data_IF_171473496333
#
_entry.id   IF_171473496333
#
_cell.length_a   1.000
_cell.length_b   1.000
_cell.length_c   1.000
_cell.angle_alpha   90.00
_cell.angle_beta   90.00
_cell.angle_gamma   90.00
#
_symmetry.space_group_name_H-M   'P 1'
#
loop_
_entity.id
_entity.type
_entity.pdbx_description
1 polymer ?
#
# COMPACT_ATOMS: atom_id res chain seq x y z
N UNK A 1 -11.87 -9.47 -18.27
CA UNK A 1 -10.62 -9.73 -17.38
C UNK A 1 -11.37 -9.54 -16.09
N UNK A 2 -11.21 -10.31 -14.81
CA UNK A 2 -11.60 -9.99 -13.86
C UNK A 2 -10.17 -9.47 -12.81
N UNK A 3 -10.02 -8.34 -12.11
CA UNK A 3 -9.23 -7.64 -11.80
C UNK A 3 -8.50 -8.41 -10.23
N UNK A 4 -7.67 -9.10 -10.23
CA UNK A 4 -7.25 -10.47 -9.45
C UNK A 4 -6.14 -9.76 -8.60
N UNK A 5 -6.05 -9.64 -7.21
CA UNK A 5 -5.01 -9.56 -6.71
C UNK A 5 -3.53 -10.48 -6.94
N UNK A 6 -2.68 -9.30 -6.75
CA UNK A 6 -1.18 -9.89 -7.44
C UNK A 6 0.10 -9.23 -6.15
N UNK A 7 -0.09 -8.31 -5.40
CA UNK A 7 0.86 -8.38 -4.08
C UNK A 7 -0.13 -7.19 -3.46
N UNK A 8 0.15 -7.65 -2.18
CA UNK A 8 -1.04 -7.02 -0.86
C UNK A 8 0.51 -6.86 -0.30
N UNK A 9 0.79 -5.14 -0.26
CA UNK A 9 1.31 -4.52 0.79
C UNK A 9 0.68 -4.09 2.29
N UNK A 10 0.57 -5.17 2.74
CA UNK A 10 0.04 -5.21 4.37
C UNK A 10 0.90 -4.12 5.07
N UNK A 11 0.06 -3.44 6.37
CA UNK A 11 -0.04 -2.83 7.25
C UNK A 11 0.90 -1.54 7.16
N UNK A 12 0.68 -0.54 6.43
CA UNK A 12 1.01 1.00 6.05
C UNK A 12 0.08 1.73 6.66
N UNK A 13 0.62 3.06 6.74
CA UNK A 13 0.06 4.14 7.48
C UNK A 13 0.08 5.80 6.50
N UNK A 14 -0.73 6.32 6.47
CA UNK A 14 -0.59 7.56 5.77
C UNK A 14 -0.30 8.31 6.92
N UNK A 15 0.78 9.12 6.82
CA UNK A 15 1.46 10.41 7.62
C UNK A 15 0.73 11.69 7.79
N UNK A 16 -0.31 11.81 7.37
CA UNK A 16 -1.44 13.00 7.81
C UNK A 16 -1.79 12.45 9.31
N UNK A 17 -2.11 13.48 10.36
CA UNK A 17 -3.26 13.00 11.35
C UNK A 17 -4.49 13.70 10.58
N UNK A 18 -5.44 12.72 11.64
CA UNK A 18 -4.94 11.50 12.48
C UNK A 18 -4.19 10.50 11.35
N UNK A 19 -3.35 9.46 11.73
CA UNK A 19 -2.89 8.50 11.29
C UNK A 19 -4.21 7.40 10.40
N UNK A 20 -3.93 6.96 8.78
CA UNK A 20 -4.98 5.92 8.69
C UNK A 20 -4.48 4.81 8.54
N UNK A 21 -4.86 3.50 9.16
CA UNK A 21 -4.38 2.19 9.04
C UNK A 21 -4.65 1.91 7.32
N UNK A 22 -3.85 1.30 6.82
CA UNK A 22 -3.91 1.36 5.05
C UNK A 22 -3.42 -0.21 4.70
N UNK A 23 -4.06 -0.85 3.95
CA UNK A 23 -3.33 -1.64 3.53
C UNK A 23 -3.32 -1.14 1.47
N UNK A 24 -2.51 -1.50 0.85
CA UNK A 24 -2.12 -1.71 -0.55
C UNK A 24 -2.39 -2.90 -1.46
N UNK A 25 -3.72 -2.97 -2.18
CA UNK A 25 -3.68 -3.94 -2.85
C UNK A 25 -3.35 -3.82 -4.61
N UNK A 26 -2.27 -4.45 -4.67
CA UNK A 26 -2.24 -4.49 -6.15
C UNK A 26 -2.71 -5.73 -7.38
N UNK A 27 -3.56 -4.88 -7.76
CA UNK A 27 -4.33 -6.00 -8.58
C UNK A 27 -3.63 -5.67 -9.82
N UNK A 28 -4.33 -6.89 -11.44
CA UNK A 28 -3.92 -6.97 -12.40
C UNK A 28 -3.84 -5.39 -13.15
N UNK A 29 -5.16 -4.82 -12.78
CA UNK A 29 -4.87 -3.51 -13.41
C UNK A 29 -5.06 -2.10 -12.67
N UNK A 30 -4.99 -2.44 -11.72
CA UNK A 30 -4.83 -1.11 -11.06
C UNK A 30 -4.50 -1.55 -9.09
N UNK A 31 -4.00 -0.92 -8.42
CA UNK A 31 -4.10 -0.44 -7.22
C UNK A 31 -4.91 -0.01 -6.46
N UNK A 32 -5.56 -0.50 -5.39
CA UNK A 32 -6.25 -0.39 -4.19
C UNK A 32 -5.58 0.05 -3.03
N UNK A 33 -5.82 1.72 -2.69
CA UNK A 33 -5.36 2.13 -1.19
C UNK A 33 -6.54 2.15 -0.40
N UNK A 34 -6.56 1.20 0.65
CA UNK A 34 -7.80 0.71 1.37
C UNK A 34 -7.59 1.33 2.74
N UNK A 35 -8.40 2.21 3.00
CA UNK A 35 -8.36 2.29 4.19
C UNK A 35 -9.59 1.78 4.97
N UNK A 36 -8.93 1.24 6.12
CA UNK A 36 -9.91 0.65 7.11
C UNK A 36 -10.25 1.08 8.59
N UNK A 37 -9.00 1.69 8.90
CA UNK A 37 -9.16 2.58 10.21
C UNK A 37 -8.80 3.62 11.07
N UNK A 38 -8.62 4.47 11.96
CA UNK A 38 -8.17 5.01 11.99
C UNK A 38 -7.32 5.17 13.93
N UNK A 39 -5.97 5.97 13.76
CA UNK A 39 -5.06 5.20 15.21
C UNK A 39 -5.20 6.65 16.09
N UNK A 40 -5.87 6.54 17.30
CA UNK A 40 -6.22 7.24 18.36
C UNK A 40 -4.57 7.41 19.38
N UNK A 41 -4.42 8.13 19.74
CA UNK A 41 -3.10 8.13 20.92
C UNK A 41 -2.94 6.90 21.65
N UNK A 42 -4.06 6.24 22.31
CA UNK A 42 -4.45 5.18 23.23
C UNK A 42 -4.02 3.78 22.39
N UNK A 43 -4.37 3.94 21.13
CA UNK A 43 -4.31 2.81 20.32
C UNK A 43 -2.83 2.46 19.97
N UNK A 44 -1.85 3.33 20.02
CA UNK A 44 -0.12 3.64 19.82
C UNK A 44 0.23 2.87 21.24
N UNK A 45 -0.27 2.99 22.02
CA UNK A 45 0.02 2.53 23.33
C UNK A 45 0.12 0.90 23.70
N UNK A 46 -1.02 0.78 23.08
CA UNK A 46 -1.25 -0.84 23.67
C UNK A 46 -1.25 -2.16 22.68
N UNK A 47 -0.97 -1.26 21.29
CA UNK A 47 -0.41 -2.32 20.20
C UNK A 47 -1.65 -2.75 19.52
N UNK A 48 -2.26 -1.87 19.32
CA UNK A 48 -3.84 -2.46 18.74
C UNK A 48 -3.47 -2.12 16.99
N UNK A 49 -2.64 -1.61 16.68
CA UNK A 49 -2.08 -1.17 15.00
C UNK A 49 -1.88 -2.67 14.13
N UNK A 50 -1.12 -3.46 15.10
CA UNK A 50 -0.64 -4.59 14.43
C UNK A 50 -1.73 -5.35 14.60
N UNK A 51 -2.76 -5.44 15.80
CA UNK A 51 -3.96 -6.75 15.17
C UNK A 51 -5.06 -6.47 14.58
N UNK A 52 -5.34 -4.86 14.52
CA UNK A 52 -6.10 -4.47 13.39
C UNK A 52 -5.58 -4.61 11.99
N UNK A 53 -4.37 -4.85 11.71
CA UNK A 53 -3.89 -4.69 10.44
C UNK A 53 -4.19 -6.62 9.90
N UNK A 54 -3.78 -7.22 11.26
CA UNK A 54 -3.20 -8.65 10.78
C UNK A 54 -4.63 -9.00 10.40
N UNK A 55 -6.05 -8.92 11.50
CA UNK A 55 -7.64 -9.05 11.18
C UNK A 55 -7.40 -8.64 9.56
N UNK A 56 -7.15 -7.21 9.18
CA UNK A 56 -7.60 -7.08 7.35
C UNK A 56 -7.13 -7.81 6.75
N UNK A 57 -5.59 -8.10 6.95
CA UNK A 57 -5.10 -9.06 6.16
C UNK A 57 -5.49 -10.92 6.03
N UNK A 58 -6.52 -11.09 6.98
CA UNK A 58 -6.75 -12.41 6.99
C UNK A 58 -8.02 -12.22 6.24
N UNK A 59 -8.73 -11.22 5.99
CA UNK A 59 -9.87 -10.82 5.82
C UNK A 59 -9.82 -10.79 3.98
N UNK A 60 -8.64 -10.78 3.81
CA UNK A 60 -8.29 -10.12 2.35
C UNK A 60 -8.07 -12.17 1.45
N UNK A 61 -7.09 -12.51 2.41
CA UNK A 61 -6.73 -14.10 2.22
C UNK A 61 -8.15 -14.81 2.03
N UNK A 62 -9.07 -14.68 3.09
CA UNK A 62 -10.24 -15.35 3.42
C UNK A 62 -11.51 -15.00 2.39
N UNK A 63 -11.56 -14.15 2.17
CA UNK A 63 -12.95 -12.99 1.76
C UNK A 63 -12.48 -12.18 0.38
N UNK A 64 -11.04 -12.31 0.04
CA UNK A 64 -10.97 -11.81 -0.79
C UNK A 64 -11.18 -10.11 -1.31
N UNK A 65 -10.34 -9.36 -2.35
CA UNK A 65 -10.57 -8.07 -2.57
C UNK A 65 -12.10 -7.36 -2.47
N UNK A 66 -13.13 -7.47 -2.95
CA UNK A 66 -14.57 -6.91 -2.95
C UNK A 66 -14.53 -7.21 -1.44
N UNK A 67 -14.64 -7.90 -0.81
CA UNK A 67 -15.40 -7.85 0.77
C UNK A 67 -13.90 -6.65 1.29
N UNK A 68 -12.96 -6.81 0.90
CA UNK A 68 -11.92 -5.87 1.66
C UNK A 68 -12.23 -3.94 1.35
N UNK A 69 -12.97 -4.16 -0.03
CA UNK A 69 -13.28 -2.96 -0.32
C UNK A 69 -14.67 -2.64 0.13
N UNK A 70 -15.90 -3.59 0.63
CA UNK A 70 -16.84 -3.13 1.05
C UNK A 70 -16.64 -2.84 2.47
N UNK A 71 -15.69 -2.92 3.34
CA UNK A 71 -15.30 -2.93 4.39
C UNK A 71 -14.91 -2.03 4.89
N UNK A 72 -14.12 -1.33 3.71
CA UNK A 72 -13.12 0.18 3.90
C UNK A 72 -13.89 1.15 4.42
N UNK A 73 -13.04 1.92 5.28
CA UNK A 73 -13.77 3.49 5.64
C UNK A 73 -13.41 4.38 4.57
N UNK A 74 -12.11 3.98 3.50
CA UNK A 74 -12.35 4.81 2.21
C UNK A 74 -11.49 3.83 1.41
N UNK A 75 -11.24 4.35 0.15
CA UNK A 75 -10.81 3.80 -0.86
C UNK A 75 -10.45 4.86 -1.85
N UNK A 76 -9.26 4.65 -2.50
CA UNK A 76 -8.60 5.39 -3.14
C UNK A 76 -8.17 4.21 -4.49
N UNK A 77 -8.23 4.52 -5.63
CA UNK A 77 -8.09 4.12 -6.90
C UNK A 77 -7.35 4.52 -7.96
N UNK A 78 -6.01 3.82 -8.08
CA UNK A 78 -5.09 4.14 -9.00
C UNK A 78 -5.06 3.11 -10.25
N UNK A 79 -5.59 3.26 -11.24
CA UNK A 79 -5.44 2.72 -12.22
C UNK A 79 -4.09 2.95 -13.02
N UNK A 80 -3.72 1.73 -13.75
CA UNK A 80 -2.26 1.89 -14.08
C UNK A 80 -1.69 2.38 -15.44
N UNK A 81 -2.68 2.52 -16.22
CA UNK A 81 -2.73 3.31 -17.53
C UNK A 81 -2.67 4.72 -17.00
N UNK A 82 -3.45 5.41 -15.77
CA UNK A 82 -2.98 6.57 -15.32
C UNK A 82 -1.80 6.92 -14.50
N UNK A 83 -1.29 6.11 -14.50
CA UNK A 83 -0.07 5.56 -13.41
C UNK A 83 1.49 5.98 -14.10
N UNK A 84 2.10 7.34 -13.74
CA UNK A 84 3.30 7.03 -15.11
C UNK A 84 4.79 6.61 -14.01
N UNK A 85 4.48 6.52 -12.73
CA UNK A 85 5.40 5.43 -11.67
C UNK A 85 5.26 4.95 -9.97
N UNK A 86 5.80 4.21 -9.85
CA UNK A 86 5.71 3.93 -7.78
C UNK A 86 6.86 3.56 -7.73
N UNK A 87 7.37 4.43 -6.78
CA UNK A 87 8.47 4.62 -5.81
C UNK A 87 8.51 3.96 -4.87
N UNK A 88 9.78 2.98 -5.04
CA UNK A 88 9.74 2.43 -3.24
C UNK A 88 11.17 2.69 -2.93
N UNK A 89 10.69 3.20 -1.68
CA UNK A 89 11.88 4.03 -0.73
C UNK A 89 12.40 2.58 0.15
N UNK A 90 13.20 2.54 0.65
CA UNK A 90 13.83 1.22 1.43
C UNK A 90 13.93 1.56 2.86
N UNK A 91 13.73 2.94 3.37
CA UNK A 91 13.98 3.69 4.51
C UNK A 91 15.09 4.12 4.78
N UNK A 92 16.17 3.04 4.31
CA UNK A 92 17.78 2.89 4.55
C UNK A 92 17.61 2.51 6.15
N UNK A 93 19.04 2.64 6.97
CA UNK A 93 19.11 1.78 8.05
C UNK A 93 18.02 2.28 9.18
N UNK A 94 17.10 3.64 8.83
CA UNK A 94 17.16 4.36 9.75
C UNK A 94 15.26 4.63 9.68
N UNK A 95 15.27 4.66 8.68
CA UNK A 95 13.54 5.29 8.33
C UNK A 95 13.00 3.70 7.97
N UNK A 96 11.36 4.07 8.36
CA UNK A 96 10.26 3.63 7.69
C UNK A 96 10.51 2.88 6.45
N UNK A 97 10.01 1.67 5.06
CA UNK A 97 10.36 2.09 3.87
C UNK A 97 8.52 2.88 3.59
N UNK A 98 8.75 3.26 2.06
CA UNK A 98 7.96 4.44 1.63
C UNK A 98 7.76 3.90 0.56
N UNK A 99 6.20 3.80 0.10
CA UNK A 99 5.59 3.57 -1.00
C UNK A 99 5.14 4.65 -1.82
N UNK A 100 5.42 5.30 -2.73
CA UNK A 100 5.07 6.67 -3.62
C UNK A 100 4.02 6.28 -5.01
N UNK A 101 2.53 6.15 -5.46
CA UNK A 101 2.10 6.03 -6.48
C UNK A 101 2.01 7.76 -7.03
N UNK A 102 2.50 7.81 -8.39
CA UNK A 102 2.75 9.04 -9.39
C UNK A 102 1.93 8.48 -10.16
N UNK A 103 0.27 9.64 -10.07
CA UNK A 103 -0.55 9.60 -11.65
C UNK A 103 0.49 10.60 -12.29
N UNK A 104 -0.27 10.29 -14.01
CA UNK A 104 0.44 11.51 -14.56
C UNK A 104 0.17 12.56 -14.38
N UNK A 105 -1.16 12.73 -13.68
CA UNK A 105 -1.69 14.32 -13.19
C UNK A 105 -2.23 14.20 -12.15
N UNK A 106 -1.79 15.38 -11.18
CA UNK A 106 -2.85 15.07 -9.66
C UNK A 106 -1.65 14.73 -8.69
N UNK A 107 -2.19 14.68 -7.51
CA UNK A 107 -1.50 14.54 -6.51
C UNK A 107 -0.52 13.25 -6.16
N UNK A 108 0.45 13.10 -6.27
CA UNK A 108 1.04 11.42 -5.04
C UNK A 108 0.35 11.04 -4.02
N UNK A 109 0.30 9.86 -4.19
CA UNK A 109 -0.14 9.23 -2.77
C UNK A 109 0.94 8.37 -2.56
N UNK A 110 1.08 8.30 -0.78
CA UNK A 110 2.38 7.92 -0.61
C UNK A 110 1.66 7.10 0.64
N UNK A 111 2.20 6.13 0.85
CA UNK A 111 2.27 5.43 2.40
C UNK A 111 3.45 5.01 2.94
N UNK A 112 3.48 4.90 4.55
CA UNK A 112 4.83 4.41 5.02
C UNK A 112 4.26 2.76 5.63
N UNK A 113 5.37 1.62 5.35
CA UNK A 113 4.85 0.71 5.76
C UNK A 113 5.48 0.11 7.46
N UNK A 114 4.55 -0.66 7.76
CA UNK A 114 4.94 -0.60 9.29
C UNK A 114 4.91 -2.13 9.78
N UNK A 115 4.66 -2.79 9.14
CA UNK A 115 4.82 -4.40 8.70
C UNK A 115 5.88 -4.72 8.31
N UNK A 116 6.12 -6.07 8.13
CA UNK A 116 7.47 -6.92 7.66
C UNK A 116 7.59 -6.00 5.98
N UNK A 117 8.71 -5.77 5.93
CA UNK A 117 9.02 -5.62 4.31
C UNK A 117 10.38 -5.93 3.99
N UNK A 118 10.50 -6.88 2.55
CA UNK A 118 11.59 -7.27 2.04
C UNK A 118 11.58 -6.39 0.57
N UNK A 119 12.48 -5.35 0.39
CA UNK A 119 12.14 -4.41 -0.55
C UNK A 119 12.30 -5.09 -1.89
N UNK A 120 13.25 -5.54 -1.89
CA UNK A 120 13.86 -6.85 -3.19
C UNK A 120 12.70 -7.71 -4.05
N UNK A 121 12.47 -8.26 -3.21
CA UNK A 121 11.20 -9.07 -3.67
C UNK A 121 9.88 -8.65 -3.94
N UNK A 122 9.54 -7.44 -3.14
CA UNK A 122 8.44 -6.57 -3.31
C UNK A 122 8.65 -6.00 -4.79
N UNK A 123 9.88 -5.58 -4.77
CA UNK A 123 10.32 -4.20 -6.20
C UNK A 123 9.68 -5.56 -7.35
N UNK A 124 10.23 -6.99 -7.07
CA UNK A 124 10.50 -7.72 -8.45
C UNK A 124 9.00 -8.17 -8.42
N UNK A 125 8.11 -8.20 -7.69
CA UNK A 125 6.41 -8.70 -7.59
C UNK A 125 5.67 -8.04 -8.12
N UNK A 126 5.97 -6.39 -7.73
CA UNK A 126 5.34 -5.31 -8.11
C UNK A 126 5.56 -5.28 -9.82
N UNK A 127 6.85 -5.23 -9.90
CA UNK A 127 7.48 -5.05 -11.62
C UNK A 127 6.45 -5.64 -12.32
N UNK A 128 6.51 -6.78 -12.26
CA UNK A 128 5.64 -8.08 -13.14
C UNK A 128 4.50 -7.87 -12.91
N UNK A 129 3.96 -7.56 -12.24
CA UNK A 129 2.46 -7.13 -11.65
C UNK A 129 2.24 -5.97 -12.78
N UNK A 130 2.86 -4.77 -12.88
CA UNK A 130 2.31 -3.65 -13.85
C UNK A 130 3.48 -3.60 -15.36
N UNK A 131 3.88 -5.44 -15.50
CA UNK A 131 3.85 -5.26 -16.87
C UNK A 131 3.18 -5.12 -18.04
N UNK A 132 3.67 -4.18 -18.92
CA UNK A 132 2.41 -3.99 -20.51
C UNK A 132 1.86 -2.82 -19.73
N UNK A 133 1.74 -1.84 -18.98
CA UNK A 133 1.24 -1.10 -18.09
C UNK A 133 1.67 0.42 -18.37
N UNK A 134 2.90 0.20 -18.54
CA UNK A 134 3.86 1.71 -19.31
C UNK A 134 3.52 2.53 -17.56
N UNK A 135 3.88 1.53 -16.64
CA UNK A 135 3.97 2.14 -15.15
C UNK A 135 5.73 1.74 -15.23
N UNK A 136 6.29 2.78 -14.74
CA UNK A 136 7.73 2.63 -14.05
C UNK A 136 7.97 2.62 -12.30
N UNK A 137 8.27 1.21 -11.90
CA UNK A 137 8.33 0.87 -10.91
C UNK A 137 9.46 1.69 -10.55
N UNK A 138 10.51 2.10 -9.36
CA UNK A 138 11.79 2.71 -8.96
C UNK A 138 12.52 2.12 -7.84
N UNK A 139 12.92 1.22 -7.14
CA UNK A 139 14.05 1.33 -6.05
C UNK A 139 14.52 2.63 -5.80
N UNK A 140 14.57 2.84 -4.69
CA UNK A 140 15.35 3.84 -4.22
C UNK A 140 16.03 3.61 -2.62
N UNK A 141 16.95 3.77 -2.75
CA UNK A 141 17.83 3.83 -1.06
C UNK A 141 17.55 4.90 -0.53
N UNK A 142 17.34 5.15 0.30
CA UNK A 142 17.56 5.82 1.77
C UNK A 142 15.39 6.21 2.14
N UNK A 143 15.44 7.24 2.67
CA UNK A 143 14.67 8.02 3.86
C UNK A 143 13.16 8.23 2.44
N UNK A 144 13.39 8.56 1.43
CA UNK A 144 12.51 9.75 0.74
C UNK A 144 11.98 10.47 1.50
N UNK A 145 12.43 12.13 0.80
CA UNK A 145 11.69 12.92 1.59
C UNK A 145 10.10 13.72 1.22
#
# INVERSE_FOLDING_TARGET
MTDELRVHLHYTMRGSYPLRLLDVLFCTERAYFVEYDYLTPVDLVFGSPDQRAAAFASRVVEEGVPAAIETAEAVETQPYDTLDGIDIHSGGRVGRPKITARPRTGAATTVRVHGQFDTEPFTQALQSTVEGHGVTVRQRDGIGF
#
